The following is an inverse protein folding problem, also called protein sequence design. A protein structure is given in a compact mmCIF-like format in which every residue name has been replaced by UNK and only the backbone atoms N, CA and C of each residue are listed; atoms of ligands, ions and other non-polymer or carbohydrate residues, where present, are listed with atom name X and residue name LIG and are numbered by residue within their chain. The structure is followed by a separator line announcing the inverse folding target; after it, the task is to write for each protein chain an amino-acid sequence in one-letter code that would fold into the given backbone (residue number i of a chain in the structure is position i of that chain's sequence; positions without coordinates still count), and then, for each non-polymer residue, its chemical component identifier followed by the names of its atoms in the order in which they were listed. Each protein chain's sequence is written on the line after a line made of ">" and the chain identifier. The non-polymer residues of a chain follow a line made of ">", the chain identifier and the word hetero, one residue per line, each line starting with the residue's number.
data_IF_346536493356
#
_entry.id   IF_346536493356
#
_cell.length_a   1.000
_cell.length_b   1.000
_cell.length_c   1.000
_cell.angle_alpha   90.00
_cell.angle_beta   90.00
_cell.angle_gamma   90.00
#
_symmetry.space_group_name_H-M   'P 1'
#
loop_
_entity.id
_entity.type
_entity.pdbx_description
1 polymer ?
#
# COMPACT_ATOMS: atom_id res chain seq x y z
N UNK A 1 -17.30 16.19 -15.50
CA UNK A 1 -16.89 15.09 -15.26
C UNK A 1 -18.03 14.49 -14.12
N UNK A 2 -18.82 13.61 -14.42
CA UNK A 2 -19.82 13.56 -12.95
C UNK A 2 -18.95 12.38 -12.26
N UNK A 3 -18.94 12.56 -10.97
CA UNK A 3 -18.62 11.74 -9.97
C UNK A 3 -19.28 10.20 -10.28
N UNK A 4 -17.90 9.54 -10.38
CA UNK A 4 -17.99 8.23 -10.47
C UNK A 4 -18.54 7.90 -8.93
N UNK A 5 -19.38 7.45 -8.64
CA UNK A 5 -19.70 6.48 -7.26
C UNK A 5 -18.83 5.89 -6.51
N UNK A 6 -17.78 6.35 -6.30
CA UNK A 6 -16.86 5.01 -5.73
C UNK A 6 -17.17 4.63 -4.39
N UNK A 7 -17.51 3.70 -4.93
CA UNK A 7 -18.40 2.84 -3.27
C UNK A 7 -17.24 2.21 -2.56
N UNK A 8 -17.38 2.34 -1.54
CA UNK A 8 -16.24 2.02 -0.75
C UNK A 8 -16.06 0.69 -0.44
N UNK A 9 -14.85 -0.44 -0.25
CA UNK A 9 -15.19 -1.46 -0.20
C UNK A 9 -16.01 -1.81 1.37
N UNK A 10 -16.07 -3.25 1.51
CA UNK A 10 -16.82 -3.36 3.03
C UNK A 10 -15.64 -3.19 4.05
N UNK A 11 -16.16 -2.16 4.84
CA UNK A 11 -15.83 -2.22 6.43
C UNK A 11 -15.01 -0.68 6.02
N UNK A 12 -14.75 -0.27 5.33
CA UNK A 12 -13.83 1.01 4.76
C UNK A 12 -15.01 1.73 5.26
N UNK A 13 -14.73 3.00 6.00
CA UNK A 13 -15.15 4.22 6.02
C UNK A 13 -14.94 5.31 5.46
N UNK A 14 -13.93 5.00 5.02
CA UNK A 14 -12.92 6.28 4.41
C UNK A 14 -11.74 5.72 3.61
N UNK A 15 -11.77 6.04 2.53
CA UNK A 15 -10.27 5.65 1.33
C UNK A 15 -9.91 7.01 0.80
N UNK A 16 -8.00 7.01 0.79
CA UNK A 16 -7.91 8.21 -0.53
C UNK A 16 -6.28 6.98 -1.05
N UNK A 17 -6.21 7.48 -2.20
CA UNK A 17 -4.84 7.20 -2.94
C UNK A 17 -4.45 8.13 -3.42
N UNK A 18 -2.66 8.74 -3.35
CA UNK A 18 -2.56 9.55 -3.68
C UNK A 18 -0.86 9.05 -4.71
N UNK A 19 -0.24 9.58 -5.44
CA UNK A 19 1.16 9.19 -5.96
C UNK A 19 1.76 10.71 -6.76
N UNK A 20 3.11 10.72 -7.01
CA UNK A 20 3.77 11.53 -7.17
C UNK A 20 5.16 10.90 -8.37
N UNK A 21 5.24 11.37 -9.61
CA UNK A 21 6.50 10.88 -10.13
C UNK A 21 7.89 11.33 -9.53
N UNK A 22 8.82 10.93 -9.59
CA UNK A 22 10.28 11.15 -9.43
C UNK A 22 10.40 12.54 -10.53
N UNK A 23 10.73 13.77 -9.66
CA UNK A 23 10.99 15.18 -10.18
C UNK A 23 12.18 15.16 -11.33
N UNK A 24 10.88 15.08 -12.69
CA UNK A 24 11.85 15.09 -14.06
C UNK A 24 10.71 14.13 -14.95
N UNK A 25 10.35 13.25 -14.14
CA UNK A 25 9.98 11.97 -15.02
C UNK A 25 7.66 12.63 -15.36
N UNK A 26 7.26 12.29 -16.46
CA UNK A 26 5.81 12.17 -16.34
C UNK A 26 4.68 11.14 -15.97
N UNK A 27 5.91 9.87 -15.36
CA UNK A 27 5.06 9.14 -15.14
C UNK A 27 5.59 7.64 -13.48
N UNK A 28 4.52 7.79 -12.60
CA UNK A 28 5.41 7.12 -11.29
C UNK A 28 5.34 6.10 -11.34
N UNK A 29 6.45 5.45 -10.84
CA UNK A 29 7.27 4.01 -10.92
C UNK A 29 6.44 2.97 -9.90
N UNK A 30 5.50 4.06 -8.68
CA UNK A 30 4.59 3.65 -7.68
C UNK A 30 3.41 2.80 -8.16
N UNK A 31 3.27 1.70 -7.57
CA UNK A 31 1.33 1.32 -7.63
C UNK A 31 1.10 0.91 -6.89
N UNK A 32 -0.55 1.01 -6.98
CA UNK A 32 -1.60 1.05 -6.12
C UNK A 32 -2.43 0.23 -6.27
N UNK A 33 -3.48 -0.73 -5.43
CA UNK A 33 -4.22 -1.65 -6.07
C UNK A 33 -4.91 -1.64 -4.93
N UNK A 34 -6.58 -1.45 -4.60
CA UNK A 34 -7.78 -1.43 -3.90
C UNK A 34 -8.82 -2.40 -4.50
N UNK A 35 -9.31 -3.24 -3.72
CA UNK A 35 -10.23 -4.54 -4.60
C UNK A 35 -10.49 -5.23 -3.30
N UNK A 36 -11.97 -5.35 -3.74
CA UNK A 36 -12.72 -6.11 -2.95
C UNK A 36 -12.98 -7.37 -3.55
N UNK A 37 -12.64 -8.67 -2.81
CA UNK A 37 -12.46 -9.97 -3.10
C UNK A 37 -14.27 -10.44 -3.12
N UNK A 38 -14.01 -11.56 -4.18
CA UNK A 38 -15.36 -12.31 -3.81
C UNK A 38 -15.48 -12.82 -2.71
N UNK A 39 -15.17 -13.30 -1.66
CA UNK A 39 -14.95 -13.79 -0.41
C UNK A 39 -15.37 -12.50 0.61
N UNK A 40 -15.54 -10.85 -0.05
CA UNK A 40 -16.09 -9.90 0.58
C UNK A 40 -14.74 -9.32 1.62
N UNK A 41 -13.66 -9.84 1.22
CA UNK A 41 -11.97 -8.98 2.03
C UNK A 41 -11.62 -8.12 0.77
N UNK A 42 -10.70 -7.59 1.26
CA UNK A 42 -10.25 -5.82 0.86
C UNK A 42 -9.10 -6.60 0.91
N UNK A 43 -8.49 -6.36 -0.51
CA UNK A 43 -6.91 -6.13 -0.54
C UNK A 43 -6.80 -5.03 -1.14
N UNK A 44 -5.81 -4.19 -0.12
CA UNK A 44 -4.53 -2.84 -0.44
C UNK A 44 -3.30 -3.56 -0.75
N UNK A 45 -2.86 -2.84 -1.81
CA UNK A 45 -1.32 -3.58 -2.27
C UNK A 45 -0.78 -2.41 -2.62
N UNK A 46 0.34 -2.29 -2.22
CA UNK A 46 1.54 -1.16 -2.30
C UNK A 46 2.18 -1.64 -3.08
N UNK A 47 2.79 -1.04 -4.03
CA UNK A 47 4.06 -1.45 -5.05
C UNK A 47 5.21 -0.33 -5.16
N UNK A 48 6.48 -0.32 -4.87
CA UNK A 48 7.53 0.37 -5.34
C UNK A 48 8.26 0.07 -6.26
N UNK A 49 8.21 0.06 -7.85
CA UNK A 49 9.32 -0.84 -8.48
C UNK A 49 10.58 -0.09 -8.63
N UNK A 50 11.41 -0.78 -8.44
CA UNK A 50 13.03 -0.44 -8.38
C UNK A 50 13.11 0.62 -9.95
N UNK A 51 13.92 1.37 -9.57
CA UNK A 51 14.19 2.54 -10.80
C UNK A 51 13.33 3.96 -10.63
N UNK A 52 13.27 4.55 -11.74
CA UNK A 52 12.01 5.36 -11.72
C UNK A 52 11.49 5.49 -13.59
N UNK A 53 10.57 6.52 -13.80
CA UNK A 53 9.87 6.74 -15.08
C UNK A 53 9.63 5.37 -15.76
N UNK A 54 9.18 5.29 -16.99
CA UNK A 54 8.56 4.64 -18.16
C UNK A 54 8.44 3.11 -17.78
N UNK A 55 9.79 2.62 -17.09
CA UNK A 55 9.90 0.86 -17.25
C UNK A 55 9.07 0.59 -15.89
N UNK A 56 10.06 1.11 -14.76
CA UNK A 56 9.60 1.08 -13.10
C UNK A 56 7.76 1.17 -13.27
N UNK A 57 6.91 2.26 -14.09
CA UNK A 57 6.07 2.56 -14.45
C UNK A 57 4.90 1.19 -14.81
N UNK A 58 5.76 0.69 -16.01
CA UNK A 58 5.78 -0.28 -16.75
C UNK A 58 5.33 -1.40 -16.12
N UNK A 59 6.45 -1.80 -15.23
CA UNK A 59 6.29 -2.76 -14.11
C UNK A 59 5.38 -3.08 -13.40
N UNK A 60 5.34 -2.11 -12.74
CA UNK A 60 4.22 -1.23 -11.45
C UNK A 60 2.66 -1.85 -12.14
N UNK A 61 2.21 -1.56 -13.29
CA UNK A 61 1.25 -1.32 -13.82
C UNK A 61 0.70 -3.00 -14.37
N UNK A 62 1.73 -3.61 -14.92
CA UNK A 62 1.79 -5.34 -14.94
C UNK A 62 1.51 -5.76 -13.93
N UNK A 63 2.12 -5.47 -12.49
CA UNK A 63 1.90 -6.42 -11.52
C UNK A 63 0.89 -6.21 -10.56
N UNK A 64 0.23 -5.09 -11.01
CA UNK A 64 -1.21 -4.22 -10.32
C UNK A 64 -2.31 -5.11 -11.15
N UNK A 65 -2.37 -5.54 -12.72
CA UNK A 65 -3.07 -6.16 -13.54
C UNK A 65 -2.75 -7.52 -13.06
N UNK A 66 -1.85 -8.15 -12.69
CA UNK A 66 -1.84 -9.27 -12.32
C UNK A 66 -2.59 -9.82 -10.87
N UNK A 67 -2.27 -8.68 -9.96
CA UNK A 67 -2.99 -8.85 -8.88
C UNK A 67 -4.23 -8.59 -8.51
N UNK A 68 -5.09 -7.53 -9.64
CA UNK A 68 -6.18 -7.66 -9.87
C UNK A 68 -7.46 -8.70 -10.38
N UNK A 69 -6.41 -9.60 -10.82
CA UNK A 69 -7.05 -10.96 -11.19
C UNK A 69 -6.58 -12.05 -10.41
N UNK A 70 -5.27 -11.96 -9.53
CA UNK A 70 -4.96 -13.20 -8.77
C UNK A 70 -6.13 -13.48 -8.27
N UNK A 71 -6.32 -14.98 -7.74
CA UNK A 71 -7.31 -15.39 -6.41
C UNK A 71 -7.30 -14.51 -5.48
N UNK A 72 -8.40 -14.85 -4.39
CA UNK A 72 -8.41 -14.56 -3.12
C UNK A 72 -7.67 -15.65 -2.36
N UNK A 73 -6.51 -14.68 -1.50
CA UNK A 73 -5.64 -15.79 -0.77
C UNK A 73 -4.83 -14.68 0.36
N UNK A 74 -4.32 -15.84 0.93
CA UNK A 74 -3.30 -15.05 2.06
C UNK A 74 -2.66 -14.29 1.54
N UNK A 75 -2.31 -13.11 2.39
CA UNK A 75 -1.03 -12.09 1.50
C UNK A 75 0.50 -12.70 1.23
N UNK A 76 0.67 -13.84 2.11
CA UNK A 76 1.68 -14.24 1.88
C UNK A 76 1.91 -15.61 0.48
N UNK A 77 1.03 -16.23 0.16
CA UNK A 77 0.69 -16.96 -0.81
C UNK A 77 0.73 -16.00 -2.35
N UNK A 78 0.36 -15.20 -1.87
CA UNK A 78 -0.09 -14.16 -3.14
C UNK A 78 1.61 -13.10 -3.16
N UNK A 79 1.94 -12.97 -2.87
CA UNK A 79 3.72 -12.43 -2.48
C UNK A 79 4.40 -13.23 -3.22
N UNK A 80 3.85 -15.18 -2.97
CA UNK A 80 4.98 -16.25 -3.75
C UNK A 80 4.47 -16.01 -4.92
N UNK A 81 3.23 -16.12 -5.00
CA UNK A 81 2.79 -16.17 -6.86
C UNK A 81 3.66 -15.26 -7.43
N UNK A 82 2.79 -13.89 -7.18
CA UNK A 82 3.45 -12.94 -7.44
C UNK A 82 5.20 -12.72 -7.80
N UNK A 83 6.15 -13.00 -6.82
CA UNK A 83 7.22 -13.38 -6.86
C UNK A 83 8.12 -14.31 -8.40
N UNK A 84 6.95 -15.51 -8.54
CA UNK A 84 7.23 -16.58 -9.29
C UNK A 84 7.09 -15.95 -10.61
N UNK A 85 5.66 -14.94 -11.10
CA UNK A 85 5.48 -14.48 -12.50
C UNK A 85 6.25 -13.41 -12.45
N UNK A 86 6.80 -12.75 -11.95
CA UNK A 86 7.58 -11.32 -12.04
C UNK A 86 9.49 -11.64 -11.92
N UNK A 87 9.65 -12.83 -11.93
CA UNK A 87 10.88 -13.81 -11.39
C UNK A 87 11.88 -13.11 -12.66
N UNK A 88 13.22 -12.07 -12.52
CA UNK A 88 13.85 -11.72 -13.84
C UNK A 88 13.53 -10.54 -14.13
N UNK A 89 11.73 -9.55 -13.61
CA UNK A 89 11.78 -8.35 -13.74
C UNK A 89 12.61 -7.70 -13.36
N UNK A 90 12.31 -6.14 -13.19
CA UNK A 90 13.71 -4.75 -12.54
C UNK A 90 13.38 -5.17 -11.30
N UNK A 91 12.03 -5.71 -10.86
CA UNK A 91 11.68 -6.28 -9.01
C UNK A 91 11.00 -4.94 -8.88
N UNK A 92 10.38 -5.38 -7.38
CA UNK A 92 9.44 -4.30 -6.99
C UNK A 92 9.20 -4.25 -5.79
N UNK A 93 9.60 -3.62 -4.24
CA UNK A 93 9.39 -3.68 -3.07
C UNK A 93 7.49 -3.55 -3.19
N UNK A 94 7.38 -4.44 -2.23
CA UNK A 94 5.78 -4.79 -1.95
C UNK A 94 5.19 -5.32 -0.94
N UNK A 95 3.87 -4.77 -0.49
CA UNK A 95 3.35 -4.69 0.83
C UNK A 95 1.39 -4.86 0.43
N UNK A 96 1.30 -6.30 0.72
CA UNK A 96 -0.04 -6.77 0.61
C UNK A 96 -0.89 -7.02 1.91
N UNK A 97 -2.15 -6.36 1.78
CA UNK A 97 -2.88 -6.62 3.13
C UNK A 97 -4.37 -6.85 2.51
N UNK A 98 -5.08 -7.73 3.30
CA UNK A 98 -5.89 -8.28 3.56
C UNK A 98 -6.94 -7.94 4.52
N UNK A 99 -8.05 -6.74 4.37
CA UNK A 99 -9.31 -6.67 5.52
C UNK A 99 -10.08 -7.53 5.83
N UNK A 100 -10.66 -8.51 6.34
CA UNK A 100 -11.79 -9.52 6.36
C UNK A 100 -12.55 -8.29 7.22
N UNK A 101 -13.92 -9.02 6.85
CA UNK A 101 -15.56 -8.26 7.25
C UNK A 101 -15.62 -7.51 9.11
N UNK A 102 -14.83 -9.05 9.38
CA UNK A 102 -15.24 -8.77 10.92
C UNK A 102 -13.17 -7.81 11.39
N UNK A 103 -13.20 -7.15 10.62
CA UNK A 103 -12.00 -6.05 11.11
C UNK A 103 -10.64 -6.95 11.51
N UNK A 104 -10.17 -8.22 11.11
CA UNK A 104 -9.17 -9.19 10.77
C UNK A 104 -8.61 -8.34 9.90
N UNK A 105 -7.00 -8.08 10.38
CA UNK A 105 -5.88 -7.96 8.98
C UNK A 105 -4.84 -9.40 8.67
N UNK A 106 -4.52 -8.98 7.51
CA UNK A 106 -3.33 -9.88 7.32
C UNK A 106 -2.85 -9.09 6.72
N UNK A 107 -1.03 -9.36 6.66
CA UNK A 107 -0.45 -8.43 5.91
C UNK A 107 0.77 -9.21 6.04
N UNK A 108 1.82 -9.23 4.73
CA UNK A 108 3.35 -9.15 4.28
C UNK A 108 3.98 -8.46 2.96
N UNK A 109 4.91 -8.04 3.52
CA UNK A 109 5.83 -7.20 3.07
C UNK A 109 6.97 -7.20 2.45
N UNK A 110 7.83 -7.25 1.58
CA UNK A 110 8.81 -7.26 1.24
C UNK A 110 9.56 -5.97 0.57
N UNK A 111 10.67 -5.66 0.82
CA UNK A 111 11.34 -4.75 0.48
C UNK A 111 10.72 -3.77 1.45
N UNK A 112 10.78 -1.94 1.24
CA UNK A 112 10.73 -1.13 1.72
C UNK A 112 9.41 -0.32 1.72
N UNK A 113 8.48 -1.07 1.25
CA UNK A 113 7.35 -0.46 1.49
C UNK A 113 6.53 -0.75 3.14
N UNK A 114 6.41 0.71 3.38
CA UNK A 114 5.88 0.85 5.57
C UNK A 114 4.29 0.52 5.39
N UNK A 115 3.82 -0.11 6.01
CA UNK A 115 2.25 -0.15 6.88
C UNK A 115 2.08 0.47 7.70
N UNK A 116 1.68 1.62 8.25
CA UNK A 116 1.68 2.16 9.63
C UNK A 116 -0.09 1.78 9.78
N UNK A 117 -0.38 1.29 11.23
CA UNK A 117 -1.64 0.87 11.58
C UNK A 117 -2.02 1.79 12.66
N UNK A 118 -2.05 3.02 13.16
CA UNK A 118 -2.55 3.96 13.99
C UNK A 118 -4.47 3.52 15.07
N UNK A 119 -4.28 3.19 15.98
CA UNK A 119 -5.62 2.48 16.78
C UNK A 119 -5.33 2.25 18.25
N UNK A 120 -5.42 3.42 19.26
CA UNK A 120 -5.19 3.49 20.34
C UNK A 120 -3.75 4.19 20.27
N UNK A 121 -2.49 3.03 20.23
CA UNK A 121 -1.13 3.06 19.53
C UNK A 121 -1.03 2.74 18.22
N UNK A 122 0.35 3.23 17.79
CA UNK A 122 0.59 3.21 16.58
C UNK A 122 1.41 2.06 16.58
N UNK A 123 0.63 0.74 15.14
CA UNK A 123 1.76 -0.16 15.18
C UNK A 123 2.71 -0.19 13.81
N UNK A 124 4.00 -0.20 13.58
CA UNK A 124 4.69 -0.10 12.31
C UNK A 124 4.88 -1.79 12.06
N UNK A 125 5.00 -2.01 10.39
CA UNK A 125 4.86 -3.11 9.95
C UNK A 125 5.77 -2.79 8.69
N UNK A 126 7.33 -2.76 8.50
CA UNK A 126 8.27 -2.58 7.83
C UNK A 126 8.05 -4.18 7.27
N UNK A 127 8.15 -4.31 5.51
CA UNK A 127 8.68 -5.65 4.81
C UNK A 127 10.14 -5.99 4.99
N UNK A 128 10.36 -7.47 4.55
CA UNK A 128 11.13 -8.11 5.25
C UNK A 128 12.23 -7.52 3.85
N UNK A 129 13.73 -7.81 4.44
CA UNK A 129 14.72 -7.24 3.12
C UNK A 129 14.63 -8.22 1.84
N UNK A 130 14.58 -7.87 0.97
CA UNK A 130 14.25 -8.39 -0.48
C UNK A 130 13.22 -7.66 -1.65
N UNK A 131 13.30 -8.06 -2.49
CA UNK A 131 12.82 -7.64 -3.87
C UNK A 131 11.99 -8.90 -4.50
N UNK A 132 11.01 -8.33 -4.40
CA UNK A 132 9.87 -9.14 -5.19
C UNK A 132 10.46 -8.98 -7.18
N UNK A 133 10.33 -10.62 -7.26
CA UNK A 133 10.61 -10.82 -8.82
C UNK A 133 12.10 -10.35 -9.18
N UNK A 134 12.94 -10.30 -8.15
CA UNK A 134 14.55 -10.56 -7.75
C UNK A 134 15.07 -11.52 -6.76
N UNK A 135 15.47 -10.74 -5.65
CA UNK A 135 15.82 -12.11 -4.50
C UNK A 135 14.45 -11.83 -3.47
N UNK A 136 13.87 -13.05 -3.21
CA UNK A 136 13.05 -12.80 -2.17
C UNK A 136 13.00 -13.66 -1.21
N UNK A 137 13.00 -13.31 0.36
CA UNK A 137 13.27 -14.24 1.52
C UNK A 137 11.96 -15.23 1.63
N UNK A 138 12.00 -16.42 2.42
CA UNK A 138 10.68 -16.64 2.99
C UNK A 138 9.62 -15.39 3.71
N UNK A 139 8.23 -15.30 2.63
CA UNK A 139 7.30 -14.38 3.39
C UNK A 139 7.08 -14.76 4.24
N UNK A 140 7.18 -13.94 5.62
CA UNK A 140 5.95 -13.63 7.38
C UNK A 140 5.23 -12.96 7.01
N UNK A 141 4.00 -13.93 6.96
CA UNK A 141 2.57 -12.88 7.45
C UNK A 141 2.47 -12.60 8.60
N UNK A 142 2.28 -11.05 9.21
CA UNK A 142 1.62 -10.74 10.15
C UNK A 142 0.23 -10.57 10.45
N UNK A 143 -0.47 -10.76 11.39
CA UNK A 143 -2.02 -10.25 11.83
C UNK A 143 -2.35 -9.55 12.89
N UNK A 144 -3.40 -8.76 12.81
CA UNK A 144 -3.89 -7.50 13.77
C UNK A 144 -5.18 -7.79 13.53
N UNK A 145 -5.57 -7.18 14.74
CA UNK A 145 -7.27 -6.85 14.80
C UNK A 145 -7.78 -5.68 14.72
N UNK A 146 -8.39 -5.02 13.80
CA UNK A 146 -9.14 -3.72 13.77
C UNK A 146 -9.72 -2.93 14.72
N UNK A 147 -9.68 -1.72 15.17
CA UNK A 147 -10.84 -1.30 15.83
C UNK A 147 -11.56 -0.21 14.75
N UNK A 148 -12.64 -0.25 15.89
CA UNK A 148 -13.56 0.89 14.66
C UNK A 148 -12.85 2.09 14.77
N UNK A 149 -12.55 2.96 13.60
CA UNK A 149 -11.83 4.08 13.17
C UNK A 149 -10.05 3.83 13.33
N UNK A 150 -9.62 2.70 13.22
CA UNK A 150 -7.95 2.73 12.99
C UNK A 150 -7.78 3.01 11.16
N UNK A 151 -7.27 3.89 11.53
CA UNK A 151 -6.47 4.37 10.47
C UNK A 151 -5.62 3.52 9.47
N UNK A 152 -5.17 3.28 8.62
CA UNK A 152 -4.08 2.21 7.60
C UNK A 152 -3.19 3.46 6.98
N UNK A 153 -2.37 3.12 7.08
CA UNK A 153 -1.41 4.44 6.17
C UNK A 153 -0.12 3.45 5.26
N UNK A 154 -0.60 2.48 4.30
CA UNK A 154 0.54 2.19 3.31
C UNK A 154 0.95 3.32 2.61
N UNK A 155 2.79 3.55 2.53
CA UNK A 155 3.67 4.34 2.18
C UNK A 155 4.71 3.85 1.31
N UNK A 156 5.07 4.05 0.06
CA UNK A 156 6.17 3.85 -0.44
C UNK A 156 7.25 4.80 0.41
N UNK A 157 8.68 4.21 -0.07
CA UNK A 157 9.93 5.30 0.86
C UNK A 157 10.59 6.23 -0.08
N UNK A 158 9.84 6.26 -1.37
CA UNK A 158 9.30 7.97 -1.28
C UNK A 158 8.94 8.97 -0.66
N UNK A 159 7.70 8.61 0.43
CA UNK A 159 7.56 9.06 1.54
C UNK A 159 8.23 8.87 3.06
N UNK A 160 8.65 9.96 3.42
CA UNK A 160 9.90 9.59 5.22
C UNK A 160 9.42 8.77 5.47
N UNK A 161 10.16 7.91 6.08
CA UNK A 161 10.06 6.61 6.87
C UNK A 161 9.64 7.11 8.31
N UNK A 162 9.94 8.12 8.89
CA UNK A 162 9.92 8.56 9.83
C UNK A 162 9.58 10.30 9.82
N UNK A 163 8.03 9.71 10.69
CA UNK A 163 6.94 11.34 10.48
C UNK A 163 8.03 11.67 12.08
N UNK A 164 7.35 13.41 11.58
CA UNK A 164 7.63 13.75 12.71
C UNK A 164 7.00 13.69 14.24
N UNK A 165 7.17 13.10 15.41
CA UNK A 165 6.94 13.00 16.83
C UNK A 165 5.63 13.38 16.34
N UNK A 166 4.34 12.33 17.08
CA UNK A 166 2.86 13.07 17.54
C UNK A 166 2.12 13.40 15.80
N UNK A 167 2.90 13.86 15.00
CA UNK A 167 2.43 14.30 13.45
C UNK A 167 1.19 13.57 12.94
N UNK A 168 1.38 12.42 13.64
CA UNK A 168 0.33 11.06 12.53
C UNK A 168 -0.91 10.94 13.33
N UNK A 169 -0.43 11.27 14.87
CA UNK A 169 -1.50 11.44 15.74
C UNK A 169 -2.51 12.61 15.73
N UNK A 170 -1.58 13.81 15.81
CA UNK A 170 -2.41 15.39 15.52
C UNK A 170 -3.14 15.59 14.19
N UNK A 171 -3.14 14.33 13.19
CA UNK A 171 -3.82 14.65 12.02
C UNK A 171 -4.16 13.49 11.48
N UNK A 172 -4.62 12.26 12.67
CA UNK A 172 -5.43 11.39 11.79
C UNK A 172 -6.65 11.26 12.40
N UNK A 173 -7.18 12.36 12.49
CA UNK A 173 -8.48 12.62 12.25
C UNK A 173 -9.00 13.46 10.87
N UNK A 174 -8.30 13.55 10.39
CA UNK A 174 -8.22 14.38 9.05
C UNK A 174 -8.94 13.23 8.13
N UNK A 175 -10.25 13.88 7.38
CA UNK A 175 -10.66 12.74 6.12
C UNK A 175 -9.35 12.65 5.39
N UNK A 176 -9.37 11.19 5.01
CA UNK A 176 -8.22 10.09 4.45
C UNK A 176 -7.79 11.07 3.09
N UNK A 177 -8.65 11.67 2.64
CA UNK A 177 -7.70 12.50 1.10
C UNK A 177 -7.31 13.56 1.84
N UNK A 178 -7.27 14.63 2.67
CA UNK A 178 -6.99 15.33 2.88
C UNK A 178 -5.76 14.72 4.03
N UNK A 179 -5.69 14.16 4.47
CA UNK A 179 -4.50 13.45 5.17
C UNK A 179 -3.79 13.15 4.15
N UNK A 180 -3.54 12.43 3.08
CA UNK A 180 -2.91 11.96 2.02
C UNK A 180 -2.73 12.96 1.14
N UNK A 181 -3.22 13.99 0.61
CA UNK A 181 -2.66 15.09 0.50
C UNK A 181 -1.57 16.00 1.44
N UNK A 182 -1.67 16.08 2.51
CA UNK A 182 -0.91 16.59 3.57
C UNK A 182 0.26 15.52 3.49
N UNK A 183 0.43 14.38 3.61
CA UNK A 183 1.11 13.45 4.08
C UNK A 183 2.16 13.43 2.62
N UNK A 184 1.53 13.70 1.67
CA UNK A 184 2.52 14.33 0.24
C UNK A 184 2.60 15.43 -0.43
N UNK A 185 2.74 16.01 0.10
CA UNK A 185 2.67 17.80 0.50
C UNK A 185 4.22 18.01 1.19
N UNK A 186 3.97 16.98 2.30
CA UNK A 186 5.30 17.95 3.71
C UNK A 186 6.03 16.45 3.96
N UNK A 187 5.81 15.25 3.30
CA UNK A 187 6.74 14.31 3.71
C UNK A 187 7.08 13.63 2.58
N UNK A 188 6.76 13.46 1.08
CA UNK A 188 7.31 13.18 -0.05
C UNK A 188 8.51 13.93 -0.51
N UNK A 189 9.28 12.62 -0.83
CA UNK A 189 10.78 13.28 -1.27
C UNK A 189 10.73 13.55 -2.82
N UNK A 190 11.01 14.69 -3.16
CA UNK A 190 11.49 15.48 -4.69
C UNK A 190 11.88 13.91 -5.71
N UNK A 191 13.10 13.61 -4.76
CA UNK A 191 14.11 13.11 -5.94
C UNK A 191 14.02 11.18 -5.29
N UNK A 192 12.41 10.86 -5.62
CA UNK A 192 11.81 10.07 -5.56
C UNK A 192 10.38 9.63 -5.89
N UNK A 193 9.84 8.28 -6.40
CA UNK A 193 8.27 8.18 -6.89
C UNK A 193 7.69 8.39 -5.01
N UNK A 194 6.72 8.63 -5.20
CA UNK A 194 6.38 8.69 -3.64
C UNK A 194 4.61 8.05 -4.12
N UNK A 195 3.83 7.11 -3.24
CA UNK A 195 2.71 7.11 -3.27
C UNK A 195 2.33 6.61 -1.97
N UNK A 196 0.75 6.95 -1.73
CA UNK A 196 0.52 6.52 -0.23
C UNK A 196 -1.40 6.02 -0.20
N UNK A 197 -1.12 4.89 -0.05
CA UNK A 197 -3.24 4.29 0.47
C UNK A 197 -2.85 4.52 1.99
N UNK A 198 -4.66 5.98 1.99
CA UNK A 198 -4.99 6.23 3.52
C UNK A 198 -6.11 5.50 3.60
N UNK A 199 -6.39 4.90 3.98
CA UNK A 199 -7.64 4.09 5.06
C UNK A 199 -8.65 3.99 5.69
N UNK A 200 -9.83 4.24 6.15
CA UNK A 200 -10.40 4.07 7.60
C UNK A 200 -10.88 2.99 7.82
N UNK A 201 -10.76 2.12 8.87
CA UNK A 201 -11.71 1.03 9.49
C UNK A 201 -13.19 1.52 10.03
N UNK A 202 -14.10 1.22 9.09
CA UNK A 202 -15.74 1.83 10.48
C UNK A 202 -16.63 1.00 10.97
N UNK A 203 -15.99 -0.09 11.32
CA UNK A 203 -16.99 -1.45 11.80
C UNK A 203 -16.03 -1.57 13.72
#
# INVERSE_FOLDING_TARGET
>A
MAPVDFQLPPGLSELAQASRPFFGERVCGDGMLVRTEEDGSVLLAMLDALGHGAEAHRLAREMEAWLAQAPAQAPASRLEALHRRFLGSLGAAVCLVRLEADGALACASVGNVLLRVLQPEQSQLPGQPGTVGQIMPRVRERRLALRAGALLLLTTDGVREHLPAGWLEDNAGLPARKLGSLLMSNHAKRHDDAACIVARWGT
#
